data_IF_609543411834
#
_entry.id   IF_609543411834
#
_cell.length_a   1.000
_cell.length_b   1.000
_cell.length_c   1.000
_cell.angle_alpha   90.00
_cell.angle_beta   90.00
_cell.angle_gamma   90.00
#
_symmetry.space_group_name_H-M   'P 1'
#
loop_
_entity.id
_entity.type
_entity.pdbx_description
1 polymer ?
#
# COMPACT_ATOMS: atom_id res chain seq x y z
N UNK A 1 -12.65 -5.57 8.34
CA UNK A 1 -13.37 -4.58 8.82
C UNK A 1 -13.04 -3.03 7.51
N UNK A 2 -13.69 -3.14 6.30
CA UNK A 2 -13.30 -1.59 5.61
C UNK A 2 -14.49 -1.12 5.85
N UNK A 3 -14.45 0.40 6.07
CA UNK A 3 -15.55 1.32 6.02
C UNK A 3 -16.42 1.61 5.77
N UNK A 4 -17.59 2.16 5.48
CA UNK A 4 -18.46 2.45 4.49
C UNK A 4 -18.22 2.95 3.29
N UNK A 5 -17.24 4.00 3.82
CA UNK A 5 -16.44 5.02 2.41
C UNK A 5 -16.02 4.05 1.63
N UNK A 6 -14.75 2.51 2.14
CA UNK A 6 -14.24 1.88 1.35
C UNK A 6 -14.62 1.45 0.26
N UNK A 7 -16.06 0.81 1.36
CA UNK A 7 -17.22 -0.07 0.48
C UNK A 7 -17.45 0.39 -0.91
N UNK A 8 -18.00 1.95 -0.71
CA UNK A 8 -18.57 2.55 -1.76
C UNK A 8 -17.37 2.77 -2.75
N UNK A 9 -16.30 3.40 -2.80
CA UNK A 9 -15.28 3.25 -3.20
C UNK A 9 -14.72 1.71 -4.55
N UNK A 10 -14.51 1.00 -3.54
CA UNK A 10 -14.38 -0.21 -4.19
C UNK A 10 -15.59 -0.75 -5.20
N UNK A 11 -16.66 -1.17 -4.93
CA UNK A 11 -17.85 -0.86 -5.71
C UNK A 11 -17.86 0.57 -7.40
N UNK A 12 -17.46 1.92 -6.90
CA UNK A 12 -17.44 2.37 -7.94
C UNK A 12 -16.61 2.15 -8.80
N UNK A 13 -15.24 1.51 -8.63
CA UNK A 13 -13.89 0.80 -9.37
C UNK A 13 -14.40 -0.26 -9.78
N UNK A 14 -14.74 -0.95 -9.69
CA UNK A 14 -15.11 -2.55 -9.97
C UNK A 14 -14.14 -3.81 -9.39
N UNK A 15 -13.71 -3.64 -8.21
CA UNK A 15 -12.77 -3.97 -7.45
C UNK A 15 -13.41 -5.22 -7.10
N UNK A 16 -12.73 -6.45 -7.54
CA UNK A 16 -13.40 -7.74 -7.08
C UNK A 16 -12.41 -8.00 -5.51
N UNK A 17 -11.19 -8.13 -5.25
CA UNK A 17 -10.51 -8.46 -4.43
C UNK A 17 -10.09 -7.41 -3.90
N UNK A 18 -9.78 -6.57 -2.83
CA UNK A 18 -9.39 -5.42 -2.58
C UNK A 18 -8.24 -5.65 -1.47
N UNK A 19 -8.44 -6.94 -0.79
CA UNK A 19 -7.57 -6.98 0.16
C UNK A 19 -6.40 -7.95 -0.14
N UNK A 20 -6.17 -8.04 -1.21
CA UNK A 20 -5.40 -9.04 -1.73
C UNK A 20 -3.77 -7.71 -1.80
N UNK A 21 -4.39 -7.13 -2.20
CA UNK A 21 -3.29 -5.77 -2.68
C UNK A 21 -3.54 -4.44 -2.50
N UNK A 22 -2.51 -3.57 -2.72
CA UNK A 22 -2.18 -2.46 -2.27
C UNK A 22 -3.12 -1.26 -3.51
N UNK A 23 -4.40 -0.74 -3.03
CA UNK A 23 -4.90 0.16 -3.92
C UNK A 23 -4.96 1.81 -3.87
N UNK A 24 -4.33 2.61 -4.83
CA UNK A 24 -4.43 3.77 -4.80
C UNK A 24 -5.45 4.73 -5.48
N UNK A 25 -6.81 5.59 -5.04
CA UNK A 25 -6.97 6.55 -6.12
C UNK A 25 -7.07 7.60 -5.76
N UNK A 26 -6.33 8.49 -7.12
CA UNK A 26 -6.16 9.67 -7.62
C UNK A 26 -6.46 10.57 -8.58
N UNK A 27 -7.51 11.50 -8.29
CA UNK A 27 -8.03 12.04 -9.52
C UNK A 27 -9.08 10.81 -10.18
N UNK A 28 -10.16 10.31 -9.66
CA UNK A 28 -10.71 8.93 -10.85
C UNK A 28 -9.82 8.11 -11.21
N UNK A 29 -8.91 8.29 -11.04
CA UNK A 29 -7.39 7.04 -11.79
C UNK A 29 -7.23 5.47 -10.47
N UNK A 30 -7.57 4.54 -10.67
CA UNK A 30 -7.07 3.87 -10.04
C UNK A 30 -5.60 3.04 -10.29
N UNK A 31 -5.00 2.83 -9.44
CA UNK A 31 -3.18 2.63 -9.48
C UNK A 31 -3.58 1.21 -8.27
N UNK A 32 -2.88 -0.06 -8.94
CA UNK A 32 -2.97 -1.04 -8.23
C UNK A 32 -1.55 -1.97 -8.00
N UNK A 33 -1.30 -2.30 -6.94
CA UNK A 33 0.23 -3.50 -6.31
C UNK A 33 1.60 -2.23 -6.81
N UNK A 34 2.29 -2.76 -7.68
CA UNK A 34 3.29 -2.18 -7.67
C UNK A 34 3.25 -0.60 -8.18
N UNK A 35 2.31 -0.31 -8.80
CA UNK A 35 2.17 1.16 -9.61
C UNK A 35 1.42 2.15 -8.30
N UNK A 36 0.89 0.97 -7.73
CA UNK A 36 0.12 2.18 -6.31
C UNK A 36 1.19 2.57 -5.53
N UNK A 37 2.08 1.85 -5.36
CA UNK A 37 3.56 1.90 -4.60
C UNK A 37 4.50 2.74 -4.99
N UNK A 38 4.51 3.03 -6.11
CA UNK A 38 5.04 4.14 -7.23
C UNK A 38 4.59 5.61 -7.13
N UNK A 39 2.77 5.46 -7.18
CA UNK A 39 2.47 6.62 -7.43
C UNK A 39 2.76 7.13 -5.82
N UNK A 40 2.38 6.28 -4.80
CA UNK A 40 2.89 7.28 -2.99
C UNK A 40 4.07 7.32 -3.13
N UNK A 41 4.89 6.49 -3.68
CA UNK A 41 6.41 7.15 -3.10
C UNK A 41 6.84 8.67 -4.18
N UNK A 42 5.90 8.88 -5.55
CA UNK A 42 6.29 9.90 -6.11
C UNK A 42 5.86 11.26 -5.21
N UNK A 43 4.62 11.24 -4.52
CA UNK A 43 4.14 12.20 -3.58
C UNK A 43 4.62 12.23 -2.42
N UNK A 44 5.50 11.40 -1.97
CA UNK A 44 6.58 11.85 -0.67
C UNK A 44 7.51 12.30 -1.03
N UNK A 45 7.86 12.82 -2.19
CA UNK A 45 9.03 13.75 -2.53
C UNK A 45 10.51 13.30 -2.70
N UNK A 46 11.21 13.88 -2.50
CA UNK A 46 13.03 13.27 -2.67
C UNK A 46 13.23 12.68 -1.44
N UNK A 47 13.92 11.74 -0.95
CA UNK A 47 14.92 10.88 -2.08
C UNK A 47 13.62 9.63 -3.09
N UNK A 48 12.41 9.60 -2.04
CA UNK A 48 11.39 8.48 -2.48
C UNK A 48 10.83 8.82 -3.95
N UNK A 49 10.92 9.60 -4.76
CA UNK A 49 10.53 10.24 -5.35
C UNK A 49 11.23 9.55 -6.77
N UNK A 50 13.35 8.97 -6.09
CA UNK A 50 14.09 8.43 -7.30
C UNK A 50 13.23 6.70 -7.33
N UNK A 51 12.31 6.17 -7.04
CA UNK A 51 11.52 5.14 -7.07
C UNK A 51 10.77 4.74 -8.42
N UNK A 52 10.39 6.44 -8.84
CA UNK A 52 9.99 6.14 -10.44
C UNK A 52 11.02 5.71 -11.29
N UNK A 53 12.44 5.36 -10.75
CA UNK A 53 13.31 5.07 -11.96
C UNK A 53 12.82 3.49 -11.36
N UNK A 54 12.12 2.94 -11.05
CA UNK A 54 11.37 1.45 -11.13
C UNK A 54 10.46 1.14 -12.26
N UNK A 55 9.55 2.16 -12.58
CA UNK A 55 8.96 1.92 -13.87
C UNK A 55 9.24 1.99 -14.91
N UNK A 56 10.74 2.29 -15.37
CA UNK A 56 11.51 1.42 -16.26
C UNK A 56 11.21 -0.40 -16.34
N UNK A 57 10.95 -0.75 -15.51
CA UNK A 57 10.90 -2.57 -15.61
C UNK A 57 9.81 -2.79 -15.92
N UNK A 58 9.65 -4.02 -16.37
CA UNK A 58 8.87 -4.07 -17.33
C UNK A 58 7.66 -4.68 -15.95
N UNK A 59 6.28 -4.05 -15.84
CA UNK A 59 5.11 -4.12 -15.29
C UNK A 59 4.89 -5.54 -14.39
N UNK A 60 5.22 -6.71 -14.99
CA UNK A 60 4.90 -8.22 -14.39
C UNK A 60 6.14 -8.17 -14.13
N UNK A 61 7.16 -8.06 -13.95
CA UNK A 61 8.51 -8.18 -13.19
C UNK A 61 8.25 -7.76 -11.97
N UNK A 62 8.25 -5.77 -11.48
CA UNK A 62 7.92 -5.42 -10.61
C UNK A 62 6.59 -5.82 -9.85
N UNK A 63 5.72 -6.70 -10.22
CA UNK A 63 4.40 -6.73 -9.63
C UNK A 63 4.85 -8.16 -9.26
N UNK A 64 5.74 -9.28 -10.10
CA UNK A 64 6.42 -10.80 -9.44
C UNK A 64 7.19 -9.85 -7.86
N UNK A 65 7.70 -9.25 -7.99
CA UNK A 65 8.51 -8.87 -6.66
C UNK A 65 7.89 -8.37 -5.73
N UNK A 66 6.71 -7.85 -6.07
CA UNK A 66 5.65 -6.79 -4.98
C UNK A 66 5.05 -8.74 -4.07
N UNK A 67 4.43 -9.20 -5.17
CA UNK A 67 3.84 -10.00 -4.35
C UNK A 67 4.89 -11.25 -3.73
N UNK A 68 6.22 -10.96 -4.08
CA UNK A 68 6.78 -12.32 -2.93
C UNK A 68 6.99 -11.06 -2.38
N UNK A 69 7.39 -10.01 -2.05
CA UNK A 69 8.01 -9.32 -0.96
C UNK A 69 6.52 -9.11 0.14
N UNK A 70 5.33 -9.45 -0.46
CA UNK A 70 3.71 -9.80 0.08
C UNK A 70 3.76 -10.73 1.16
N UNK A 71 4.10 -11.79 0.17
CA UNK A 71 3.94 -13.50 0.36
C UNK A 71 5.06 -13.54 1.48
N UNK A 72 6.28 -13.01 1.27
CA UNK A 72 7.37 -13.29 2.72
C UNK A 72 7.27 -12.40 3.59
N UNK A 73 6.44 -10.87 3.95
CA UNK A 73 6.62 -10.07 4.52
C UNK A 73 6.58 -10.20 5.90
N UNK A 74 6.02 -11.72 6.59
CA UNK A 74 5.66 -12.32 7.86
C UNK A 74 7.13 -12.80 8.27
N UNK A 75 7.67 -13.26 6.80
CA UNK A 75 8.77 -14.05 7.33
C UNK A 75 10.01 -12.47 7.72
N UNK A 76 10.06 -11.37 6.88
CA UNK A 76 10.90 -10.30 6.78
C UNK A 76 10.74 -9.45 8.32
N UNK A 77 9.50 -9.13 8.38
CA UNK A 77 9.28 -8.28 9.34
C UNK A 77 8.74 -8.91 10.85
N UNK A 78 8.55 -10.41 10.61
CA UNK A 78 8.14 -10.90 11.69
C UNK A 78 6.59 -10.73 11.69
N UNK A 79 5.61 -11.80 12.59
CA UNK A 79 4.26 -11.38 12.67
C UNK A 79 4.05 -10.76 13.83
N UNK A 80 3.90 -9.80 14.78
CA UNK A 80 3.13 -9.36 15.90
C UNK A 80 1.97 -9.64 16.47
N UNK A 81 2.20 -10.50 17.00
CA UNK A 81 1.27 -11.13 17.72
C UNK A 81 0.49 -10.63 19.14
N UNK A 82 1.18 -9.26 19.23
CA UNK A 82 0.45 -8.62 19.94
C UNK A 82 0.15 -7.55 19.39
N UNK A 83 -1.04 -6.71 20.06
CA UNK A 83 -1.49 -5.51 20.13
C UNK A 83 -0.87 -4.14 20.85
N UNK A 84 -0.59 -3.97 20.10
CA UNK A 84 0.55 -2.40 20.83
C UNK A 84 0.18 -1.59 21.40
N UNK A 85 -0.04 -1.45 22.59
CA UNK A 85 -0.96 -0.22 23.71
C UNK A 85 -0.13 1.01 23.30
N UNK A 86 -0.50 2.11 22.72
CA UNK A 86 0.37 3.41 22.77
C UNK A 86 1.05 3.42 23.74
N UNK A 87 2.07 3.42 24.12
CA UNK A 87 2.82 3.64 25.42
C UNK A 87 2.33 5.75 25.42
N UNK A 88 2.66 6.43 26.40
CA UNK A 88 2.21 7.48 26.89
C UNK A 88 2.39 8.61 26.21
N UNK A 89 3.95 8.41 25.73
CA UNK A 89 4.70 9.49 24.97
C UNK A 89 4.06 9.39 23.49
N UNK A 90 3.49 8.16 22.91
CA UNK A 90 2.78 8.28 21.74
C UNK A 90 1.40 8.75 21.75
N UNK A 91 0.69 8.65 22.73
CA UNK A 91 -0.72 9.14 23.24
C UNK A 91 -1.24 11.02 22.99
N UNK A 92 0.47 11.51 23.11
CA UNK A 92 0.74 13.09 22.54
C UNK A 92 0.37 13.07 21.47
N UNK A 93 0.30 12.23 20.63
CA UNK A 93 0.16 12.47 19.50
C UNK A 93 -0.94 12.33 18.47
N UNK A 94 -2.05 11.63 19.27
CA UNK A 94 -3.11 11.12 19.01
C UNK A 94 -4.20 12.38 19.60
N UNK A 95 -4.93 13.23 18.93
CA UNK A 95 -5.63 13.86 19.35
C UNK A 95 -7.20 12.95 19.34
#
# INVERSE_FOLDING_TARGET
>A
MQSDKGERLLKAYQVDDPLSSMLVIDKNQLYKQSDAVLFIATQLGFPFSLAKVFKLLPKGFRDRIYDWVGRHRYRFFGKRTLCKLLTEKQKQHFL
#
